data_IF_577560444132
#
_entry.id   IF_577560444132
#
_cell.length_a   1.000
_cell.length_b   1.000
_cell.length_c   1.000
_cell.angle_alpha   90.00
_cell.angle_beta   90.00
_cell.angle_gamma   90.00
#
_symmetry.space_group_name_H-M   'P 1'
#
loop_
_entity.id
_entity.type
_entity.pdbx_description
1 polymer ?
#
# COMPACT_ATOMS: atom_id res chain seq x y z
N UNK A 1 66.75 -19.34 -13.95
CA UNK A 1 65.85 -17.66 -13.17
C UNK A 1 64.79 -18.27 -12.64
N UNK A 2 65.08 -18.80 -11.17
CA UNK A 2 64.31 -18.80 -9.66
C UNK A 2 63.15 -18.62 -9.86
N UNK A 3 62.27 -19.12 -9.69
CA UNK A 3 61.81 -19.88 -8.11
C UNK A 3 60.52 -19.00 -7.89
N UNK A 4 59.67 -19.41 -6.98
CA UNK A 4 59.08 -21.16 -6.28
C UNK A 4 57.35 -20.97 -5.89
N UNK A 5 56.84 -21.85 -5.98
CA UNK A 5 55.69 -22.18 -4.95
C UNK A 5 55.62 -21.85 -3.89
N UNK A 6 54.44 -21.70 -2.91
CA UNK A 6 54.33 -21.89 -1.88
C UNK A 6 52.70 -22.24 -1.32
N UNK A 7 52.52 -23.37 -0.77
CA UNK A 7 51.06 -24.08 -0.29
C UNK A 7 51.18 -23.49 1.14
N UNK A 8 49.79 -22.98 1.85
CA UNK A 8 49.28 -23.68 2.79
C UNK A 8 49.66 -23.43 4.06
N UNK A 9 49.14 -22.73 4.82
CA UNK A 9 48.53 -23.32 6.00
C UNK A 9 47.53 -22.85 7.74
N UNK A 10 46.45 -23.41 7.96
CA UNK A 10 45.39 -23.25 9.07
C UNK A 10 46.88 -22.60 10.16
N UNK A 11 45.71 -21.62 11.31
CA UNK A 11 45.99 -22.04 12.92
C UNK A 11 44.87 -21.40 13.31
N UNK A 12 44.00 -22.00 13.74
CA UNK A 12 43.18 -22.98 14.71
C UNK A 12 43.42 -21.35 16.26
N UNK A 13 42.19 -21.45 17.11
CA UNK A 13 41.76 -21.51 18.38
C UNK A 13 42.17 -20.16 19.05
N UNK A 14 40.79 -19.60 20.01
CA UNK A 14 40.75 -19.86 21.40
C UNK A 14 39.36 -19.09 21.93
N UNK A 15 38.38 -19.87 22.03
CA UNK A 15 37.78 -20.36 23.25
C UNK A 15 38.08 -18.94 24.90
N UNK A 16 36.58 -19.05 25.17
CA UNK A 16 37.10 -18.34 26.60
C UNK A 16 35.46 -17.47 26.54
N UNK A 17 34.38 -18.16 27.05
CA UNK A 17 34.63 -18.44 28.11
C UNK A 17 34.09 -17.30 29.25
N UNK A 18 32.87 -16.83 29.58
CA UNK A 18 32.20 -16.59 30.69
C UNK A 18 31.06 -16.36 30.79
N UNK A 19 30.24 -17.12 31.64
CA UNK A 19 29.16 -17.30 32.43
C UNK A 19 29.20 -16.51 34.14
N UNK A 20 28.57 -15.67 34.33
CA UNK A 20 27.83 -15.59 35.67
C UNK A 20 26.21 -15.22 34.99
N UNK A 21 25.23 -15.73 36.07
CA UNK A 21 24.89 -16.59 37.33
C UNK A 21 24.12 -15.51 38.00
N UNK A 22 23.42 -15.13 37.90
CA UNK A 22 21.91 -15.59 39.15
C UNK A 22 20.80 -13.98 38.80
N UNK A 23 19.31 -14.59 39.32
CA UNK A 23 19.12 -15.54 39.85
C UNK A 23 17.31 -15.04 39.72
N UNK A 24 16.39 -16.11 40.65
CA UNK A 24 15.60 -16.67 40.48
C UNK A 24 13.72 -15.68 41.51
N UNK A 25 12.62 -16.25 41.00
CA UNK A 25 11.32 -15.71 41.44
C UNK A 25 10.97 -14.30 41.14
N UNK A 26 9.34 -14.41 40.63
CA UNK A 26 8.49 -14.79 41.06
C UNK A 26 7.45 -14.22 42.49
N UNK A 27 6.13 -13.66 42.02
CA UNK A 27 5.38 -12.97 42.70
C UNK A 27 4.22 -12.07 41.63
N UNK A 28 3.25 -12.79 41.51
CA UNK A 28 2.06 -12.21 42.42
C UNK A 28 1.27 -11.43 41.19
N UNK A 29 -0.13 -11.73 40.51
CA UNK A 29 -1.32 -11.25 40.85
C UNK A 29 -1.63 -9.92 41.23
N UNK A 30 -1.96 -8.97 40.59
CA UNK A 30 -3.19 -7.96 41.10
C UNK A 30 -4.04 -7.87 40.19
N UNK A 31 -5.42 -8.41 40.33
CA UNK A 31 -6.27 -7.81 39.61
C UNK A 31 -6.61 -6.02 40.15
N UNK A 32 -6.63 -5.39 39.40
CA UNK A 32 -7.41 -4.24 39.11
C UNK A 32 -8.67 -3.85 38.10
N UNK A 33 -9.72 -4.09 38.76
CA UNK A 33 -11.09 -4.07 38.78
C UNK A 33 -11.03 -2.40 38.32
N UNK A 34 -11.08 -2.20 36.90
CA UNK A 34 -11.68 -0.68 36.65
C UNK A 34 -13.09 -0.79 35.64
N UNK A 35 -14.69 -0.16 36.73
CA UNK A 35 -15.71 -0.08 36.16
C UNK A 35 -15.38 0.62 35.13
N UNK A 36 -16.97 -0.31 34.49
CA UNK A 36 -17.08 0.33 32.61
C UNK A 36 -18.28 1.70 33.56
N UNK A 37 -18.32 2.62 32.77
CA UNK A 37 -19.38 3.60 32.01
C UNK A 37 -19.76 3.42 30.64
N UNK A 38 -20.62 3.09 31.03
CA UNK A 38 -21.93 3.25 29.79
C UNK A 38 -22.44 4.22 29.16
N UNK A 39 -21.88 4.38 28.20
CA UNK A 39 -22.86 5.43 27.37
C UNK A 39 -22.83 4.88 25.78
N UNK A 40 -24.22 4.56 25.79
CA UNK A 40 -24.59 3.77 24.72
C UNK A 40 -24.68 5.23 23.87
N UNK A 41 -24.50 4.96 22.29
CA UNK A 41 -24.80 5.53 21.47
C UNK A 41 -25.08 4.84 19.82
N UNK A 42 -26.48 4.71 19.78
CA UNK A 42 -27.01 3.97 18.77
C UNK A 42 -26.10 4.34 17.49
N UNK A 43 -25.63 3.28 16.56
CA UNK A 43 -25.06 3.58 15.52
C UNK A 43 -26.61 3.03 14.42
N UNK A 44 -26.75 3.87 13.74
CA UNK A 44 -27.57 3.78 12.36
C UNK A 44 -27.12 4.14 11.38
N UNK A 45 -27.00 2.64 10.31
CA UNK A 45 -26.36 3.36 9.32
C UNK A 45 -26.38 4.34 8.20
N UNK A 46 -25.84 4.79 7.88
CA UNK A 46 -26.73 6.47 6.58
C UNK A 46 -27.10 5.36 5.50
N UNK A 47 -27.46 5.97 4.81
CA UNK A 47 -28.49 5.93 3.47
C UNK A 47 -27.30 6.03 2.44
N UNK A 48 -28.04 5.46 1.06
CA UNK A 48 -26.93 5.76 -0.29
C UNK A 48 -26.59 6.85 -0.93
N UNK A 49 -26.91 8.07 -0.11
CA UNK A 49 -26.75 9.47 -1.08
C UNK A 49 -25.54 10.51 0.46
N UNK A 50 -24.29 9.98 0.36
CA UNK A 50 -23.51 10.52 0.64
C UNK A 50 -22.11 10.17 0.24
N UNK A 51 -21.93 10.24 -1.10
CA UNK A 51 -20.28 9.78 -1.45
C UNK A 51 -19.60 10.81 -2.33
N UNK A 52 -20.13 12.26 -2.06
CA UNK A 52 -18.95 13.26 -2.50
C UNK A 52 -18.01 13.81 -2.02
N UNK A 53 -17.51 13.43 -0.72
CA UNK A 53 -16.27 13.91 0.28
C UNK A 53 -15.22 13.01 0.20
N UNK A 54 -13.95 13.43 0.24
CA UNK A 54 -12.78 12.83 0.38
C UNK A 54 -13.04 12.38 1.55
N UNK A 55 -12.57 10.05 1.51
CA UNK A 55 -12.73 9.92 2.91
C UNK A 55 -11.43 10.11 3.71
N UNK A 56 -10.78 11.25 3.68
CA UNK A 56 -9.77 11.14 4.41
C UNK A 56 -9.94 12.14 5.29
N UNK A 57 -11.54 13.24 5.14
CA UNK A 57 -11.61 14.47 5.56
C UNK A 57 -11.76 14.88 7.00
N UNK A 58 -12.87 13.80 8.00
CA UNK A 58 -13.71 13.66 8.31
C UNK A 58 -12.94 13.06 9.89
N UNK A 59 -11.66 12.77 10.39
CA UNK A 59 -10.62 12.74 11.71
C UNK A 59 -9.83 13.73 11.84
N UNK A 60 -9.87 15.39 12.54
CA UNK A 60 -9.01 15.78 12.88
C UNK A 60 -9.78 17.13 13.46
N UNK A 61 -11.20 17.42 14.40
CA UNK A 61 -11.17 18.85 14.92
C UNK A 61 -11.60 18.08 16.31
N UNK A 62 -10.80 18.60 16.84
CA UNK A 62 -10.63 19.05 18.43
C UNK A 62 -9.40 19.23 18.72
N UNK A 63 -8.46 20.95 19.30
CA UNK A 63 -7.93 20.88 20.60
C UNK A 63 -7.56 22.46 19.87
N UNK A 64 -8.87 23.54 20.52
CA UNK A 64 -7.98 24.96 20.58
C UNK A 64 -7.75 25.11 21.45
N UNK A 65 -6.96 26.19 21.99
CA UNK A 65 -6.47 26.87 23.05
C UNK A 65 -4.85 26.30 23.29
N UNK A 66 -3.24 26.60 22.30
CA UNK A 66 -2.61 27.05 22.15
C UNK A 66 -2.13 27.60 20.89
N UNK A 67 -2.66 28.76 20.21
CA UNK A 67 -2.77 28.87 18.59
C UNK A 67 -1.41 29.47 17.98
N UNK A 68 -0.82 30.72 18.61
CA UNK A 68 -0.11 31.57 18.13
C UNK A 68 1.65 30.94 17.66
N UNK A 69 2.22 30.03 18.94
CA UNK A 69 3.26 29.79 18.42
C UNK A 69 3.63 28.56 17.72
N UNK A 70 2.17 27.66 17.77
CA UNK A 70 2.37 26.25 17.26
C UNK A 70 1.71 26.08 15.54
N UNK A 71 1.05 27.30 15.37
CA UNK A 71 0.66 27.54 13.93
C UNK A 71 1.59 28.21 13.52
N UNK A 72 2.60 29.24 13.88
CA UNK A 72 4.14 29.56 13.18
C UNK A 72 4.64 28.61 13.02
N UNK A 73 4.99 27.63 13.85
CA UNK A 73 5.83 26.31 13.96
C UNK A 73 5.30 25.55 12.49
N UNK A 74 3.79 25.47 12.50
CA UNK A 74 3.51 24.10 11.59
C UNK A 74 3.54 24.61 10.02
N UNK A 75 3.61 26.01 9.66
CA UNK A 75 3.52 26.31 8.78
C UNK A 75 5.45 25.98 7.97
N UNK A 76 6.26 26.18 8.75
CA UNK A 76 7.47 25.89 8.32
C UNK A 76 7.58 24.13 8.44
N UNK A 77 6.80 23.48 9.05
CA UNK A 77 6.94 21.93 8.86
C UNK A 77 7.01 21.20 7.24
N UNK A 78 8.28 20.36 6.63
CA UNK A 78 8.18 19.94 5.77
C UNK A 78 7.08 19.26 5.14
N UNK A 79 6.63 18.40 5.84
CA UNK A 79 5.73 17.70 6.16
C UNK A 79 4.08 18.31 5.41
N UNK A 80 3.91 19.43 6.05
CA UNK A 80 2.49 20.53 5.93
C UNK A 80 2.88 21.18 4.62
N UNK A 81 4.30 21.17 4.19
CA UNK A 81 4.38 22.06 2.60
C UNK A 81 4.35 21.30 2.16
N UNK A 82 4.75 19.99 1.75
CA UNK A 82 4.38 19.30 0.60
C UNK A 82 3.00 18.58 0.57
N UNK A 83 2.46 18.28 1.76
CA UNK A 83 0.96 17.89 1.84
C UNK A 83 0.25 19.45 1.11
N UNK A 84 0.72 20.33 1.11
CA UNK A 84 -0.69 21.55 0.81
C UNK A 84 -0.11 21.75 -0.75
N UNK A 85 1.07 22.00 -1.33
CA UNK A 85 1.86 22.10 -2.66
C UNK A 85 1.28 20.56 -3.37
N UNK A 86 1.25 19.82 -2.49
CA UNK A 86 0.41 18.44 -3.62
C UNK A 86 -0.35 17.92 -3.87
N UNK A 87 -1.66 18.65 -2.98
CA UNK A 87 -3.14 18.88 -2.89
C UNK A 87 -3.77 18.16 -4.34
N UNK A 88 -3.10 19.54 -5.06
CA UNK A 88 -4.11 19.23 -6.29
C UNK A 88 -3.59 18.20 -7.53
N UNK A 89 -2.68 18.07 -7.45
CA UNK A 89 -1.66 16.60 -8.02
C UNK A 89 -2.54 15.18 -6.99
N UNK A 90 -2.54 15.49 -6.19
CA UNK A 90 -3.05 14.10 -5.22
C UNK A 90 -4.42 13.99 -6.05
N UNK A 91 -5.47 14.85 -5.68
CA UNK A 91 -6.93 15.11 -6.27
C UNK A 91 -6.84 14.62 -7.72
N UNK A 92 -5.70 15.12 -8.58
CA UNK A 92 -6.01 14.66 -9.77
C UNK A 92 -5.23 13.27 -10.24
N UNK A 93 -4.68 12.38 -8.95
CA UNK A 93 -3.79 10.91 -9.20
C UNK A 93 -4.83 10.05 -8.83
N UNK A 94 -5.92 10.67 -7.60
CA UNK A 94 -6.98 9.89 -7.54
C UNK A 94 -8.25 9.24 -8.73
N UNK A 95 -8.27 10.64 -9.38
CA UNK A 95 -9.11 10.64 -10.66
C UNK A 95 -9.03 10.17 -11.61
N UNK A 96 -7.78 9.71 -12.28
CA UNK A 96 -7.14 8.14 -12.83
C UNK A 96 -7.88 7.58 -13.71
N UNK A 97 -8.19 6.95 -14.90
CA UNK A 97 -9.36 6.67 -14.80
C UNK A 97 -8.95 5.02 -14.45
N UNK A 98 -7.75 4.50 -14.15
CA UNK A 98 -6.99 3.31 -13.49
C UNK A 98 -7.23 3.61 -11.68
N UNK A 99 -7.37 4.27 -10.69
CA UNK A 99 -8.12 4.58 -9.74
C UNK A 99 -9.24 4.76 -9.27
N UNK A 100 -9.97 5.23 -10.27
CA UNK A 100 -11.64 5.24 -10.49
C UNK A 100 -12.31 4.07 -10.60
N UNK A 101 -11.26 2.86 -11.56
CA UNK A 101 -11.21 1.90 -11.77
C UNK A 101 -11.41 0.83 -10.42
N UNK A 102 -10.48 1.49 -9.57
CA UNK A 102 -9.87 0.90 -8.34
C UNK A 102 -11.66 1.20 -7.10
N UNK A 103 -11.46 2.18 -7.19
CA UNK A 103 -11.90 2.83 -6.66
C UNK A 103 -14.29 2.08 -6.32
N UNK A 104 -13.93 1.67 -7.72
CA UNK A 104 -15.28 1.30 -8.57
C UNK A 104 -15.83 -0.63 -7.66
N UNK A 105 -14.17 -0.65 -7.47
CA UNK A 105 -14.25 -2.35 -7.63
C UNK A 105 -14.33 -2.99 -8.90
N UNK A 106 -14.04 -2.20 -9.56
CA UNK A 106 -13.99 -2.33 -11.50
C UNK A 106 -12.44 -3.35 -11.93
N UNK A 107 -11.39 -2.78 -10.58
CA UNK A 107 -10.27 -3.08 -11.51
C UNK A 107 -9.73 -5.08 -12.25
N UNK A 108 -9.73 -5.01 -13.55
CA UNK A 108 -9.28 -6.54 -13.90
C UNK A 108 -7.64 -6.88 -13.19
N UNK A 109 -7.91 -7.96 -13.21
CA UNK A 109 -6.35 -8.54 -13.21
C UNK A 109 -5.16 -8.32 -13.93
N UNK A 110 -5.54 -8.11 -15.26
CA UNK A 110 -4.77 -7.58 -16.31
C UNK A 110 -4.28 -6.39 -15.63
N UNK A 111 -5.09 -5.40 -15.61
CA UNK A 111 -4.65 -4.12 -15.08
C UNK A 111 -4.12 -3.75 -13.67
N UNK A 112 -4.30 -4.99 -12.78
CA UNK A 112 -3.32 -5.20 -11.37
C UNK A 112 -2.17 -5.51 -11.69
N UNK A 113 -1.66 -6.44 -12.67
CA UNK A 113 -0.50 -7.14 -12.75
C UNK A 113 0.50 -6.13 -13.66
N UNK A 114 -0.20 -5.49 -14.40
CA UNK A 114 0.51 -5.06 -15.03
C UNK A 114 0.83 -3.00 -14.32
N UNK A 115 0.02 -3.00 -13.50
CA UNK A 115 0.11 -2.20 -12.05
C UNK A 115 1.34 -2.09 -11.41
N UNK A 116 1.54 -3.85 -10.68
CA UNK A 116 2.40 -4.53 -10.03
C UNK A 116 3.71 -4.16 -10.64
N UNK A 117 3.60 -4.40 -12.29
CA UNK A 117 5.21 -4.48 -13.36
C UNK A 117 5.69 -3.36 -12.66
N UNK A 118 4.94 -2.40 -13.23
CA UNK A 118 5.17 -0.86 -13.02
C UNK A 118 5.62 0.17 -11.71
N UNK A 119 4.93 -0.59 -10.27
CA UNK A 119 5.57 -0.54 -8.78
C UNK A 119 6.83 -1.20 -8.89
N UNK A 120 7.24 -2.41 -9.02
CA UNK A 120 8.29 -3.46 -9.29
C UNK A 120 9.80 -2.26 -9.66
N UNK A 121 9.27 -1.99 -11.06
CA UNK A 121 11.15 -1.11 -11.51
C UNK A 121 10.79 0.31 -10.84
N UNK A 122 9.82 0.94 -10.06
CA UNK A 122 9.82 2.03 -9.23
C UNK A 122 10.12 2.15 -8.14
N UNK A 123 9.88 1.32 -7.64
CA UNK A 123 10.51 0.95 -5.70
C UNK A 123 11.89 0.06 -6.10
N UNK A 124 12.44 -0.55 -7.11
CA UNK A 124 13.55 -0.89 -7.33
C UNK A 124 14.41 -0.31 -7.69
N UNK A 125 14.02 1.00 -8.62
CA UNK A 125 14.78 2.42 -8.73
C UNK A 125 15.02 3.12 -7.22
N UNK A 126 13.30 3.32 -6.39
CA UNK A 126 13.89 3.98 -5.39
C UNK A 126 14.32 3.87 -4.47
N UNK A 127 14.44 2.27 -3.67
CA UNK A 127 14.81 1.50 -3.42
C UNK A 127 16.59 1.57 -3.39
N UNK A 128 16.79 1.09 -4.64
CA UNK A 128 18.14 1.68 -4.90
C UNK A 128 18.86 2.58 -4.52
N UNK A 129 18.30 3.88 -4.91
CA UNK A 129 19.05 5.52 -4.68
C UNK A 129 18.34 5.64 -3.19
N UNK A 130 17.74 4.98 -2.03
CA UNK A 130 17.72 5.45 -0.82
C UNK A 130 18.64 4.43 0.12
N UNK A 131 18.72 3.23 -0.53
CA UNK A 131 19.97 2.31 -0.13
C UNK A 131 21.48 3.14 -0.42
N UNK A 132 22.19 3.77 -1.73
CA UNK A 132 22.89 4.21 -2.03
C UNK A 132 23.09 5.79 -1.21
N UNK A 133 22.01 6.36 -1.15
CA UNK A 133 21.82 7.77 -0.07
C UNK A 133 21.41 7.78 1.53
N UNK A 134 21.49 5.68 1.99
CA UNK A 134 21.19 6.59 3.37
C UNK A 134 22.22 6.68 4.67
N UNK A 135 23.48 7.33 4.36
CA UNK A 135 23.99 8.18 5.01
C UNK A 135 23.67 9.43 4.78
N UNK A 136 23.05 10.15 3.65
CA UNK A 136 23.17 11.38 3.51
C UNK A 136 22.30 12.20 4.27
N UNK A 137 22.85 13.43 4.64
CA UNK A 137 21.79 13.88 6.28
C UNK A 137 20.28 14.21 5.93
N UNK A 138 19.83 14.72 4.13
CA UNK A 138 18.45 14.86 4.12
C UNK A 138 17.66 13.56 4.08
N UNK A 139 18.17 11.97 3.83
CA UNK A 139 17.80 10.67 3.35
C UNK A 139 17.62 9.99 4.66
N UNK A 140 18.77 10.10 5.89
CA UNK A 140 19.14 9.08 6.77
C UNK A 140 17.60 9.00 7.48
N UNK A 141 17.33 10.83 8.24
CA UNK A 141 16.17 10.54 8.56
C UNK A 141 14.89 9.46 8.51
N UNK A 142 14.92 9.73 7.33
CA UNK A 142 13.95 8.69 6.61
C UNK A 142 13.98 7.57 6.05
N UNK A 143 15.06 6.93 6.87
CA UNK A 143 15.43 5.52 5.69
C UNK A 143 14.73 4.20 6.80
N UNK A 144 13.73 4.18 6.47
CA UNK A 144 13.29 2.63 7.13
C UNK A 144 13.02 1.92 6.54
N UNK A 145 13.86 1.07 6.07
CA UNK A 145 14.13 -0.50 5.08
C UNK A 145 13.17 -1.58 5.50
N UNK A 146 13.46 -1.50 6.79
CA UNK A 146 12.75 -2.69 7.79
C UNK A 146 11.12 -2.83 7.59
N UNK A 147 10.73 -1.25 7.91
CA UNK A 147 9.15 -0.76 8.09
C UNK A 147 8.40 -0.78 6.65
N UNK A 148 9.10 -0.05 5.74
CA UNK A 148 8.72 0.40 4.13
C UNK A 148 9.37 -0.33 2.88
N UNK A 149 10.42 -0.95 2.94
CA UNK A 149 10.31 -1.80 1.72
C UNK A 149 9.34 -2.69 0.83
N UNK A 150 9.15 -2.44 -0.27
CA UNK A 150 8.61 -3.33 -1.08
C UNK A 150 9.28 -3.75 -1.86
N UNK A 151 10.48 -3.73 -2.56
CA UNK A 151 10.59 -4.81 -2.96
C UNK A 151 10.30 -6.17 -2.79
N UNK A 152 10.61 -6.87 -2.09
CA UNK A 152 10.67 -8.17 -1.74
C UNK A 152 9.81 -8.56 -1.99
N UNK A 153 8.34 -7.37 -1.85
CA UNK A 153 6.81 -7.73 -1.57
C UNK A 153 6.14 -7.85 -2.95
N UNK A 154 6.73 -6.91 -3.63
CA UNK A 154 6.13 -6.64 -5.10
C UNK A 154 6.61 -7.91 -5.64
N UNK A 155 8.00 -8.18 -5.61
CA UNK A 155 8.40 -9.78 -6.10
C UNK A 155 7.50 -10.82 -5.71
N UNK A 156 7.70 -11.17 -5.14
CA UNK A 156 6.50 -12.38 -4.17
C UNK A 156 5.24 -12.01 -5.30
N UNK A 157 4.17 -11.09 -5.44
CA UNK A 157 3.30 -10.67 -6.28
C UNK A 157 3.24 -11.32 -7.88
N UNK A 158 4.53 -10.41 -8.39
CA UNK A 158 4.93 -10.86 -9.67
C UNK A 158 4.61 -12.59 -9.42
N UNK A 159 5.86 -13.19 -8.55
CA UNK A 159 5.86 -14.43 -8.97
C UNK A 159 4.44 -15.21 -8.70
N UNK A 160 3.83 -14.78 -7.86
CA UNK A 160 2.05 -15.35 -7.34
C UNK A 160 1.04 -15.57 -8.99
N UNK A 161 1.38 -14.10 -9.43
CA UNK A 161 0.98 -13.82 -10.53
C UNK A 161 1.43 -14.24 -12.17
N UNK A 162 2.69 -14.49 -12.49
CA UNK A 162 3.20 -14.47 -13.56
C UNK A 162 4.56 -16.08 -13.25
N UNK A 163 4.17 -16.54 -12.06
CA UNK A 163 5.06 -17.95 -11.98
C UNK A 163 6.49 -17.83 -11.70
N UNK A 164 7.29 -18.24 -11.82
CA UNK A 164 8.64 -18.24 -11.45
C UNK A 164 9.74 -17.36 -11.89
N UNK A 165 9.46 -17.18 -13.81
CA UNK A 165 10.01 -16.44 -14.82
C UNK A 165 8.91 -15.25 -14.57
N UNK A 166 8.59 -14.57 -13.65
CA UNK A 166 8.00 -13.56 -13.64
C UNK A 166 9.08 -12.04 -14.11
N UNK A 167 9.94 -12.50 -14.26
CA UNK A 167 11.20 -11.17 -14.60
C UNK A 167 10.69 -10.93 -16.07
N UNK A 168 10.88 -11.71 -16.83
CA UNK A 168 10.74 -11.77 -17.97
C UNK A 168 9.45 -11.45 -19.02
N UNK A 169 8.89 -11.49 -17.60
CA UNK A 169 7.49 -10.90 -18.43
C UNK A 169 6.97 -9.78 -17.66
N UNK A 170 7.85 -9.07 -17.15
CA UNK A 170 7.72 -7.19 -17.03
C UNK A 170 7.76 -6.40 -17.88
N UNK A 171 6.27 -6.16 -18.21
CA UNK A 171 6.19 -5.03 -18.96
C UNK A 171 5.68 -3.57 -18.75
N UNK A 172 6.22 -2.45 -19.19
CA UNK A 172 6.00 -1.40 -18.19
C UNK A 172 6.01 -0.04 -19.10
N UNK A 173 4.94 1.29 -19.36
CA UNK A 173 5.17 1.95 -20.26
C UNK A 173 6.22 2.40 -19.77
N UNK A 174 6.13 3.74 -21.26
CA UNK A 174 7.50 4.70 -21.23
C UNK A 174 7.62 5.36 -20.11
N UNK A 175 6.17 5.74 -19.16
CA UNK A 175 6.22 6.87 -18.18
C UNK A 175 6.82 6.42 -17.00
N UNK A 176 6.85 4.76 -16.89
CA UNK A 176 7.30 4.20 -15.74
C UNK A 176 9.09 3.90 -15.97
N UNK A 177 9.61 3.84 -16.92
CA UNK A 177 10.89 4.26 -17.38
C UNK A 177 11.32 5.82 -16.98
N UNK A 178 10.51 6.88 -17.55
CA UNK A 178 10.78 8.02 -17.04
C UNK A 178 10.80 8.47 -15.75
N UNK A 179 10.20 7.51 -14.65
CA UNK A 179 10.14 7.80 -13.04
C UNK A 179 11.03 7.30 -12.95
N UNK A 180 11.81 6.10 -12.93
CA UNK A 180 12.73 5.15 -12.42
C UNK A 180 14.41 6.15 -13.00
N UNK A 181 13.94 6.85 -14.17
CA UNK A 181 15.43 7.55 -14.57
C UNK A 181 15.81 8.84 -13.53
N UNK A 182 14.38 9.63 -13.39
CA UNK A 182 13.83 10.73 -13.01
C UNK A 182 14.90 10.07 -11.32
N UNK A 183 14.27 8.89 -10.47
CA UNK A 183 14.84 8.90 -9.33
C UNK A 183 16.40 8.61 -9.35
N UNK A 184 16.69 7.77 -10.28
CA UNK A 184 18.11 7.53 -10.56
C UNK A 184 18.73 8.96 -10.62
N UNK A 185 18.11 9.57 -11.46
CA UNK A 185 18.94 10.81 -11.57
C UNK A 185 19.32 12.03 -10.75
N UNK A 186 18.17 12.11 -9.57
CA UNK A 186 18.40 12.46 -8.38
C UNK A 186 18.87 12.00 -7.12
N UNK A 187 19.16 10.69 -6.79
CA UNK A 187 19.72 10.04 -6.10
C UNK A 187 21.04 10.13 -6.46
N UNK A 188 21.51 9.89 -7.75
CA UNK A 188 23.02 10.48 -8.00
C UNK A 188 23.33 12.01 -7.54
N UNK A 189 22.40 13.62 -7.93
CA UNK A 189 23.19 14.64 -8.21
C UNK A 189 21.93 15.68 -7.05
N UNK A 190 20.70 14.88 -6.59
CA UNK A 190 20.09 16.05 -5.70
C UNK A 190 19.87 14.99 -4.57
N UNK A 191 20.49 14.08 -3.80
CA UNK A 191 19.79 13.31 -3.02
C UNK A 191 18.45 14.10 -1.54
N UNK A 192 18.62 15.37 -1.50
CA UNK A 192 17.70 15.63 -0.76
C UNK A 192 16.18 15.70 -1.50
N UNK A 193 16.02 15.36 -2.88
CA UNK A 193 14.83 15.44 -3.29
C UNK A 193 14.36 13.87 -3.26
N UNK A 194 14.96 12.87 -3.09
CA UNK A 194 14.81 11.38 -2.54
C UNK A 194 13.45 11.66 -1.76
N UNK A 195 13.35 12.71 -0.46
CA UNK A 195 12.22 12.62 0.33
C UNK A 195 10.69 13.23 -0.13
N UNK A 196 11.10 13.44 -1.61
CA UNK A 196 9.71 13.81 -1.97
C UNK A 196 8.86 12.46 -2.28
N UNK A 197 9.57 11.71 -3.17
CA UNK A 197 8.94 10.61 -3.85
C UNK A 197 9.37 9.45 -2.39
N UNK A 198 10.04 8.93 -1.52
CA UNK A 198 9.69 8.59 -0.82
C UNK A 198 8.05 9.20 -0.22
N UNK A 199 8.39 10.62 0.73
CA UNK A 199 7.27 10.84 0.98
C UNK A 199 6.23 10.60 0.15
N UNK A 200 5.82 10.20 -1.09
CA UNK A 200 4.66 10.67 -2.25
C UNK A 200 4.44 9.43 -2.07
N UNK A 201 5.11 8.08 -1.96
CA UNK A 201 5.03 6.87 -2.17
C UNK A 201 4.67 5.78 -1.35
N UNK A 202 5.49 5.77 0.06
CA UNK A 202 5.04 5.24 1.10
C UNK A 202 4.13 5.57 2.37
N UNK A 203 4.04 7.16 2.00
CA UNK A 203 2.57 7.90 3.04
C UNK A 203 1.27 7.42 2.21
N UNK A 204 1.28 7.36 0.75
CA UNK A 204 0.17 6.44 0.03
C UNK A 204 -0.03 5.67 0.39
N UNK A 205 1.13 4.68 0.39
CA UNK A 205 0.81 3.03 0.90
C UNK A 205 0.11 2.69 1.61
N UNK A 206 1.22 3.50 2.86
CA UNK A 206 0.05 3.47 4.63
C UNK A 206 -1.37 4.38 4.64
N UNK A 207 -1.54 4.63 3.46
CA UNK A 207 -2.54 5.42 3.33
C UNK A 207 -4.04 4.78 2.25
N UNK A 208 -4.20 5.61 1.94
CA UNK A 208 -4.88 4.75 0.55
C UNK A 208 -5.02 3.38 -0.24
N UNK A 209 -3.24 2.88 -0.39
CA UNK A 209 -2.73 1.84 -0.55
C UNK A 209 -3.79 0.64 0.13
N UNK A 210 -4.14 0.78 1.48
CA UNK A 210 -4.14 -0.11 2.36
C UNK A 210 -6.09 -0.71 1.83
N UNK A 211 -6.55 -0.12 1.81
CA UNK A 211 -8.14 0.68 1.16
C UNK A 211 -7.78 0.24 -0.27
N UNK A 212 -6.79 0.22 -1.33
CA UNK A 212 -7.01 0.03 -2.80
C UNK A 212 -7.00 -2.10 -2.27
N UNK A 213 -5.63 -2.11 -1.62
CA UNK A 213 -5.21 -3.80 -1.37
C UNK A 213 -6.61 -4.59 -1.24
N UNK A 214 -7.54 -4.21 -0.20
CA UNK A 214 -9.01 -5.08 -0.01
C UNK A 214 -10.06 -4.53 -0.83
N UNK A 215 -9.79 -3.93 -1.66
CA UNK A 215 -10.80 -3.54 -3.23
C UNK A 215 -9.92 -4.56 -4.44
N UNK A 216 -8.79 -4.80 -4.20
CA UNK A 216 -8.04 -5.44 -5.30
C UNK A 216 -8.56 -7.02 -4.65
N UNK A 217 -8.51 -7.03 -4.00
CA UNK A 217 -8.93 -8.46 -3.32
C UNK A 217 -10.22 -8.99 -3.70
N UNK A 218 -11.23 -8.19 -3.37
CA UNK A 218 -12.59 -8.47 -3.59
C UNK A 218 -12.54 -8.29 -4.87
N UNK A 219 -12.19 -7.63 -6.08
CA UNK A 219 -12.55 -7.44 -7.30
C UNK A 219 -12.03 -8.57 -8.15
N UNK A 220 -10.86 -9.02 -7.97
CA UNK A 220 -10.37 -10.06 -8.31
C UNK A 220 -10.51 -11.68 -7.66
N UNK A 221 -11.50 -11.46 -6.12
CA UNK A 221 -12.40 -12.83 -6.00
C UNK A 221 -10.61 -13.79 -5.38
N UNK A 222 -9.71 -13.09 -4.85
CA UNK A 222 -8.63 -13.50 -4.30
C UNK A 222 -9.24 -14.22 -2.52
N UNK A 223 -8.64 -15.43 -2.88
CA UNK A 223 -9.14 -16.30 -1.37
C UNK A 223 -8.12 -16.26 -0.05
N UNK A 224 -6.96 -15.81 -0.77
CA UNK A 224 -5.58 -15.46 0.35
C UNK A 224 -5.19 -14.20 0.13
N UNK A 225 -4.28 -14.05 1.54
CA UNK A 225 -3.63 -12.61 0.89
C UNK A 225 -2.12 -12.64 0.00
N UNK A 226 -2.43 -13.83 -0.59
CA UNK A 226 -1.28 -14.36 -1.89
C UNK A 226 -1.26 -12.94 -2.98
N UNK A 227 -0.67 -12.59 -3.51
CA UNK A 227 -0.65 -11.38 -4.74
C UNK A 227 -1.11 -10.17 -4.01
N UNK A 228 -0.91 -9.65 -3.01
CA UNK A 228 -1.30 -8.49 -1.97
C UNK A 228 -0.23 -8.37 -1.51
N UNK A 229 0.94 -8.65 -1.13
CA UNK A 229 2.05 -8.92 -0.22
C UNK A 229 2.42 -6.97 0.06
N UNK A 230 2.14 -6.64 -1.57
CA UNK A 230 2.96 -5.09 -1.38
C UNK A 230 2.39 -4.70 -0.47
N UNK A 231 0.66 -4.96 -0.49
CA UNK A 231 0.10 -3.47 0.57
C UNK A 231 -0.01 -4.02 1.94
N UNK A 232 1.28 -5.20 2.19
CA UNK A 232 1.41 -5.96 3.49
C UNK A 232 2.36 -5.00 3.99
N UNK A 233 2.60 -4.91 5.50
CA UNK A 233 3.29 -3.81 6.42
C UNK A 233 3.92 -4.65 7.38
N UNK A 234 4.09 -5.66 7.64
CA UNK A 234 4.45 -6.89 8.63
C UNK A 234 5.48 -5.85 9.74
N UNK A 235 6.42 -4.87 9.43
CA UNK A 235 6.93 -4.36 10.07
C UNK A 235 6.56 -2.95 10.70
N UNK A 236 5.36 -2.45 10.15
CA UNK A 236 4.44 -1.70 10.85
C UNK A 236 3.10 -2.11 11.61
N UNK A 237 3.29 -1.87 12.91
CA UNK A 237 2.19 -2.27 14.07
C UNK A 237 1.05 -1.16 13.71
N UNK A 238 1.08 -0.01 13.76
CA UNK A 238 0.45 1.09 13.48
C UNK A 238 0.50 2.14 12.21
N UNK A 239 -0.08 1.89 10.79
CA UNK A 239 0.22 3.05 10.12
C UNK A 239 -0.06 4.03 10.51
N UNK A 240 -0.90 4.91 11.06
CA UNK A 240 -1.15 6.24 11.72
C UNK A 240 -0.03 6.63 12.48
N UNK A 241 0.34 5.50 13.80
CA UNK A 241 1.51 5.99 14.51
C UNK A 241 2.61 6.12 13.60
N UNK A 242 3.13 5.34 12.44
CA UNK A 242 4.61 5.05 11.90
C UNK A 242 4.22 6.26 10.75
N UNK A 243 3.15 6.77 10.42
CA UNK A 243 3.13 7.95 9.35
C UNK A 243 3.29 9.52 10.53
N UNK A 244 3.20 9.85 11.73
CA UNK A 244 3.21 10.35 12.48
C UNK A 244 4.71 10.60 12.50
N UNK A 245 5.21 9.21 13.03
CA UNK A 245 6.57 9.05 13.29
C UNK A 245 7.34 9.71 11.86
N UNK A 246 6.84 9.20 11.03
CA UNK A 246 7.75 9.26 9.25
C UNK A 246 7.66 11.19 8.93
N UNK A 247 6.26 11.93 9.48
CA UNK A 247 6.44 12.75 9.30
C UNK A 247 7.36 14.02 10.16
N UNK A 248 7.07 13.50 11.57
CA UNK A 248 8.24 13.96 13.00
C UNK A 248 9.90 14.05 12.05
N UNK A 249 9.81 12.76 11.57
CA UNK A 249 11.23 12.68 10.71
C UNK A 249 11.45 13.81 10.04
N UNK A 250 11.01 13.78 8.87
CA UNK A 250 10.91 14.71 7.68
C UNK A 250 11.29 16.04 8.34
N UNK A 251 10.29 16.30 9.21
CA UNK A 251 10.73 17.46 9.47
C UNK A 251 11.79 18.36 10.21
N UNK A 252 12.62 17.24 10.49
CA UNK A 252 13.89 17.51 11.55
C UNK A 252 14.86 17.18 10.54
N UNK A 253 14.68 17.15 8.78
CA UNK A 253 15.56 17.36 7.96
C UNK A 253 16.03 18.56 7.49
N UNK A 254 16.96 19.35 7.81
CA UNK A 254 17.96 20.62 7.37
C UNK A 254 18.19 20.72 6.14
N UNK A 255 17.63 21.76 5.55
CA UNK A 255 17.69 22.42 3.98
C UNK A 255 17.66 23.57 4.10
N UNK A 256 18.25 24.17 3.17
CA UNK A 256 18.65 25.26 3.15
C UNK A 256 16.97 25.84 2.27
N UNK A 257 16.80 27.02 1.46
CA UNK A 257 15.69 27.63 1.07
C UNK A 257 15.45 26.99 -0.15
N UNK A 258 16.20 27.39 -0.72
CA UNK A 258 16.27 26.71 -2.24
C UNK A 258 16.49 25.13 -2.24
N UNK A 259 17.16 24.24 -1.73
CA UNK A 259 16.96 22.88 -1.47
C UNK A 259 15.50 22.48 -0.87
N UNK A 260 14.78 23.41 -0.18
CA UNK A 260 13.35 23.12 0.51
C UNK A 260 12.31 23.52 -1.00
N UNK A 261 12.17 24.77 -1.38
CA UNK A 261 12.13 25.08 -2.49
C UNK A 261 11.83 24.04 -3.51
N UNK A 262 13.36 23.11 -4.22
CA UNK A 262 13.11 22.04 -4.96
C UNK A 262 12.60 20.56 -4.46
N UNK A 263 12.54 20.48 -3.21
CA UNK A 263 11.78 19.18 -2.75
C UNK A 263 10.73 19.26 -3.14
N UNK A 264 9.80 21.10 -2.55
CA UNK A 264 8.33 20.92 -2.78
C UNK A 264 7.77 20.72 -4.12
N UNK A 265 8.68 21.50 -5.31
CA UNK A 265 8.78 20.99 -7.14
C UNK A 265 8.86 19.82 -7.41
N UNK A 266 9.91 19.17 -6.62
CA UNK A 266 9.92 17.57 -6.77
C UNK A 266 8.48 17.02 -6.20
N UNK A 267 8.35 17.02 -5.09
CA UNK A 267 7.01 16.26 -4.73
C UNK A 267 5.98 16.55 -5.65
N UNK A 268 5.77 17.68 -6.13
CA UNK A 268 4.38 17.58 -7.11
C UNK A 268 4.78 16.73 -8.41
N UNK A 269 6.67 17.07 -8.75
CA UNK A 269 6.72 16.36 -10.16
C UNK A 269 6.72 14.48 -9.62
N UNK A 270 7.21 14.02 -8.38
CA UNK A 270 6.52 12.72 -8.25
C UNK A 270 4.95 12.28 -8.24
N UNK A 271 3.89 13.31 -7.82
CA UNK A 271 2.72 13.13 -8.37
C UNK A 271 2.05 13.22 -9.81
N UNK A 272 2.99 14.00 -10.78
CA UNK A 272 2.94 13.95 -11.45
C UNK A 272 3.55 12.67 -12.34
N UNK A 273 4.59 12.33 -12.15
CA UNK A 273 5.43 10.93 -12.93
C UNK A 273 3.91 9.90 -12.61
N UNK A 274 3.66 9.36 -11.00
CA UNK A 274 2.53 8.26 -10.49
C UNK A 274 1.42 8.57 -11.75
N UNK A 275 0.47 10.01 -12.15
CA UNK A 275 -0.47 10.28 -12.90
C UNK A 275 0.07 9.66 -14.04
N UNK A 276 1.09 9.92 -14.46
CA UNK A 276 1.21 9.32 -16.40
C UNK A 276 1.60 8.15 -16.74
N UNK A 277 2.47 7.47 -14.93
CA UNK A 277 2.35 5.95 -14.96
C UNK A 277 1.17 5.52 -15.21
N UNK A 278 0.12 6.03 -14.32
CA UNK A 278 -1.56 5.47 -14.62
C UNK A 278 -2.13 5.74 -15.64
N UNK A 279 -1.81 6.75 -16.47
CA UNK A 279 -2.39 6.99 -17.66
C UNK A 279 -1.84 6.05 -19.20
N UNK A 280 -0.61 6.02 -19.04
CA UNK A 280 0.15 5.31 -20.20
C UNK A 280 -0.73 3.36 -20.14
N UNK A 281 -0.38 3.74 -18.37
CA UNK A 281 -1.16 1.64 -18.07
C UNK A 281 -2.09 1.74 -18.87
N UNK A 282 -3.40 2.86 -18.26
CA UNK A 282 -4.35 2.55 -19.26
C UNK A 282 -4.35 2.71 -20.68
N UNK A 283 -3.57 3.46 -21.47
CA UNK A 283 -3.90 3.41 -22.90
C UNK A 283 -3.30 1.54 -23.48
N UNK A 284 -1.72 1.22 -22.44
CA UNK A 284 -1.21 -0.27 -22.96
C UNK A 284 -2.66 -1.32 -22.94
N UNK A 285 -3.39 -0.86 -21.95
CA UNK A 285 -4.55 -2.20 -21.94
C UNK A 285 -5.55 -1.60 -23.17
N UNK A 286 -6.21 -0.22 -23.60
CA UNK A 286 -7.23 -0.12 -24.30
C UNK A 286 -6.19 -0.53 -26.05
N UNK A 287 -4.95 -0.45 -25.88
CA UNK A 287 -4.18 -0.76 -27.00
C UNK A 287 -3.77 -2.58 -27.68
N UNK A 288 -4.56 -3.08 -26.58
CA UNK A 288 -4.01 -4.29 -26.79
C UNK A 288 -4.75 -4.80 -27.79
N UNK A 289 -4.56 -6.03 -28.61
CA UNK A 289 -5.76 -6.45 -29.12
C UNK A 289 -6.94 -7.26 -28.77
N UNK A 290 -7.93 -7.11 -28.83
CA UNK A 290 -8.84 -8.33 -27.90
C UNK A 290 -8.90 -9.66 -28.16
N UNK A 291 -8.16 -9.58 -28.93
CA UNK A 291 -7.96 -11.37 -29.29
C UNK A 291 -7.03 -12.28 -28.56
N UNK A 292 -6.35 -11.63 -27.38
CA UNK A 292 -5.97 -12.92 -26.75
C UNK A 292 -6.16 -12.72 -25.13
N UNK A 293 -6.99 -12.38 -24.40
CA UNK A 293 -7.98 -12.94 -23.37
C UNK A 293 -9.17 -12.98 -24.04
N UNK A 294 -8.87 -14.80 -24.43
CA UNK A 294 -10.00 -15.91 -24.33
C UNK A 294 -9.33 -16.13 -22.85
N UNK A 295 -9.82 -16.31 -21.93
CA UNK A 295 -9.68 -17.29 -20.77
C UNK A 295 -10.05 -18.51 -21.29
N UNK A 296 -8.66 -19.70 -21.16
CA UNK A 296 -9.55 -20.91 -21.29
C UNK A 296 -10.03 -21.39 -20.04
N UNK A 297 -11.52 -21.13 -20.22
CA UNK A 297 -12.46 -21.80 -19.56
C UNK A 297 -12.34 -23.13 -20.39
N UNK A 298 -11.92 -23.99 -20.02
CA UNK A 298 -12.13 -25.38 -20.28
C UNK A 298 -13.74 -25.21 -19.41
N UNK A 299 -14.47 -25.66 -20.59
CA UNK A 299 -16.27 -25.56 -20.60
C UNK A 299 -16.34 -26.76 -19.13
N UNK A 300 -17.02 -26.91 -18.63
CA UNK A 300 -17.70 -27.91 -17.59
C UNK A 300 -18.39 -28.76 -18.27
N UNK A 301 -18.29 -29.90 -18.95
CA UNK A 301 -19.54 -31.05 -18.77
C UNK A 301 -20.35 -31.05 -18.45
N UNK A 302 -21.72 -29.94 -18.79
CA UNK A 302 -22.60 -30.14 -18.27
C UNK A 302 -23.11 -31.40 -18.47
N UNK A 303 -22.92 -32.70 -17.51
CA UNK A 303 -23.48 -33.94 -16.88
C UNK A 303 -25.20 -33.51 -17.53
N UNK A 304 -25.95 -34.07 -18.97
CA UNK A 304 -27.19 -33.85 -19.17
C UNK A 304 -27.39 -35.12 -18.49
N UNK A 305 -29.15 -34.62 -17.68
CA UNK A 305 -29.40 -35.65 -16.76
C UNK A 305 -30.80 -35.98 -17.18
N UNK A 306 -31.71 -37.08 -18.13
CA UNK A 306 -32.49 -37.37 -18.74
C UNK A 306 -33.95 -36.85 -18.01
N UNK A 307 -35.35 -36.23 -18.86
CA UNK A 307 -36.18 -35.59 -18.13
C UNK A 307 -37.05 -36.72 -17.52
N UNK A 308 -37.88 -36.62 -16.24
CA UNK A 308 -39.05 -36.80 -15.73
C UNK A 308 -38.66 -38.30 -14.52
N UNK A 309 -38.69 -38.40 -13.31
CA UNK A 309 -40.28 -38.64 -12.87
C UNK A 309 -40.48 -37.46 -11.48
N UNK A 310 -42.04 -37.20 -11.28
CA UNK A 310 -42.60 -37.03 -10.32
C UNK A 310 -43.34 -37.22 -9.32
N UNK A 311 -42.99 -37.57 -8.19
CA UNK A 311 -43.30 -38.46 -6.99
C UNK A 311 -43.42 -37.37 -5.85
N UNK A 312 -44.68 -36.60 -5.98
CA UNK A 312 -44.91 -36.58 -4.37
C UNK A 312 -44.64 -37.02 -3.03
N UNK A 313 -43.84 -36.07 -2.44
CA UNK A 313 -44.53 -35.80 -0.80
C UNK A 313 -44.92 -34.52 -0.36
N UNK A 314 -45.56 -34.43 0.83
CA UNK A 314 -46.27 -33.06 1.29
C UNK A 314 -45.21 -32.18 2.17
N UNK A 315 -44.09 -32.84 2.40
CA UNK A 315 -43.02 -32.40 3.68
C UNK A 315 -42.19 -31.24 2.31
N UNK A 316 -42.42 -31.18 1.59
CA UNK A 316 -41.47 -30.34 0.12
C UNK A 316 -42.48 -29.34 0.10
N UNK A 317 -43.75 -28.71 0.35
CA UNK A 317 -44.18 -27.65 0.35
C UNK A 317 -43.70 -27.15 1.66
N UNK A 318 -43.38 -27.22 2.70
CA UNK A 318 -42.83 -26.28 3.40
C UNK A 318 -42.01 -25.75 3.51
N UNK A 319 -40.82 -25.94 2.75
CA UNK A 319 -39.28 -25.48 2.95
C UNK A 319 -38.78 -24.31 1.94
N UNK A 320 -39.76 -24.36 0.87
CA UNK A 320 -39.71 -23.59 -0.32
C UNK A 320 -40.67 -22.44 -0.16
N UNK A 321 -41.29 -21.96 0.36
CA UNK A 321 -42.46 -20.78 1.28
C UNK A 321 -41.66 -19.74 1.98
N UNK A 322 -40.52 -20.26 2.47
CA UNK A 322 -39.86 -19.29 3.61
C UNK A 322 -38.82 -18.31 2.77
N UNK A 323 -38.90 -18.66 1.50
CA UNK A 323 -37.70 -17.90 0.75
C UNK A 323 -38.05 -17.18 -0.37
N UNK A 324 -39.80 -16.34 -0.28
CA UNK A 324 -40.27 -15.33 -1.35
C UNK A 324 -40.82 -14.33 -0.57
N UNK A 325 -41.34 -14.42 1.14
CA UNK A 325 -41.84 -13.69 1.70
C UNK A 325 -40.78 -12.68 2.78
N UNK A 326 -39.33 -12.60 2.73
CA UNK A 326 -38.57 -11.38 2.72
C UNK A 326 -38.27 -10.90 2.15
N UNK A 327 -38.42 -10.80 0.72
CA UNK A 327 -38.34 -9.60 -0.38
C UNK A 327 -39.24 -8.20 -0.43
N UNK A 328 -40.28 -8.44 0.85
CA UNK A 328 -41.37 -7.28 0.46
C UNK A 328 -41.76 -6.56 1.87
N UNK A 329 -40.95 -6.99 3.33
CA UNK A 329 -41.26 -6.12 4.54
C UNK A 329 -39.74 -5.15 4.52
N UNK A 330 -39.01 -5.55 4.24
CA UNK A 330 -37.56 -4.53 4.35
C UNK A 330 -37.74 -3.18 3.45
N UNK A 331 -38.63 -2.62 3.17
CA UNK A 331 -38.73 -0.84 2.80
C UNK A 331 -39.53 -0.17 3.81
N UNK A 332 -40.25 -0.68 4.75
CA UNK A 332 -40.98 0.04 5.44
C UNK A 332 -41.10 0.52 7.24
N UNK A 333 -39.39 0.06 7.44
CA UNK A 333 -39.03 0.62 8.91
C UNK A 333 -37.87 1.34 8.63
N UNK A 334 -37.59 2.18 8.63
CA UNK A 334 -36.67 3.36 9.44
C UNK A 334 -36.84 4.52 8.79
N UNK A 335 -37.94 5.29 8.88
CA UNK A 335 -38.58 6.57 9.17
C UNK A 335 -39.26 7.18 9.99
N UNK A 336 -38.16 7.42 11.37
CA UNK A 336 -38.51 8.39 12.52
C UNK A 336 -37.25 8.48 12.76
#
# INVERSE_FOLDING_TARGET
MRRSDIKSSCFHSATGGRRLGEKYKRGESRLLHCTAIQRGVSESLPSQRELTEPYWFTMETEKENTTQTAEEMTDRDLSEQIKRVTKESHIRAENTELMLSFQKGQVTLPQFKLLLCSLYEVYKALEEEMDRNCHHPSVAPIYFPAELARLEAVEKDLAYFYGPDWREKVVVPAATKRYCHRLRQIGKENPEFLVAHAYTRYLGDLSGGQVLGRIAQKSMGLRSSEGLSFFAFPGVSSPNRFKQLYRSRMNSVELTEEERNGVLEEAVRAFELNIQVFEDLQKMLLSAPKNKLQTSSTPVKMLQIPGAIIQSSPLFRALLGLFVAVATVGIGIYAF
#
